data_IF_500445468606
#
_entry.id   IF_500445468606
#
_cell.length_a   1.000
_cell.length_b   1.000
_cell.length_c   1.000
_cell.angle_alpha   90.00
_cell.angle_beta   90.00
_cell.angle_gamma   90.00
#
_symmetry.space_group_name_H-M   'P 1'
#
loop_
_entity.id
_entity.type
_entity.pdbx_description
1 polymer ?
#
# COMPACT_ATOMS: atom_id res chain seq x y z
N UNK A 1 -36.37 -20.41 -15.88
CA UNK A 1 -35.49 -20.65 -16.07
C UNK A 1 -34.57 -19.26 -16.99
N UNK A 2 -33.65 -19.06 -16.06
CA UNK A 2 -32.45 -18.80 -16.06
C UNK A 2 -31.87 -18.44 -17.52
N UNK A 3 -30.69 -16.84 -17.05
CA UNK A 3 -30.22 -16.36 -18.15
C UNK A 3 -30.22 -15.09 -17.76
N UNK A 4 -28.85 -15.42 -16.46
CA UNK A 4 -27.64 -15.23 -15.99
C UNK A 4 -27.12 -13.44 -16.45
N UNK A 5 -26.63 -12.54 -15.42
CA UNK A 5 -25.99 -11.22 -15.45
C UNK A 5 -24.69 -11.34 -16.55
N UNK A 6 -24.50 -10.55 -17.37
CA UNK A 6 -23.50 -10.07 -18.64
C UNK A 6 -22.43 -8.98 -17.28
N UNK A 7 -22.11 -9.45 -16.95
CA UNK A 7 -21.10 -8.40 -15.82
C UNK A 7 -19.91 -7.40 -16.74
N UNK A 8 -20.25 -6.72 -17.36
CA UNK A 8 -19.39 -5.89 -18.06
C UNK A 8 -18.03 -5.93 -16.75
N UNK A 9 -16.99 -6.57 -16.65
CA UNK A 9 -16.02 -6.01 -15.93
C UNK A 9 -14.78 -5.42 -16.97
N UNK A 10 -14.70 -4.03 -17.15
CA UNK A 10 -14.14 -4.15 -18.47
C UNK A 10 -12.75 -4.22 -17.37
N UNK A 11 -11.86 -4.72 -17.73
CA UNK A 11 -10.49 -4.60 -17.83
C UNK A 11 -9.41 -3.36 -18.22
N UNK A 12 -9.74 -2.71 -17.00
CA UNK A 12 -9.13 -1.15 -17.12
C UNK A 12 -8.20 -1.18 -16.74
N UNK A 13 -7.03 -1.22 -17.16
CA UNK A 13 -5.67 -0.38 -16.67
C UNK A 13 -4.57 -1.14 -15.43
N UNK A 14 -3.88 -2.29 -15.96
CA UNK A 14 -3.03 -2.40 -15.61
C UNK A 14 -1.85 -1.48 -15.82
N UNK A 15 -1.60 -0.23 -15.92
CA UNK A 15 -0.10 0.52 -16.38
C UNK A 15 0.82 -0.03 -15.03
N UNK A 16 2.01 -0.71 -15.21
CA UNK A 16 3.05 -1.15 -14.44
C UNK A 16 3.96 0.54 -14.23
N UNK A 17 3.45 1.06 -13.21
CA UNK A 17 3.84 2.11 -13.11
C UNK A 17 5.40 1.92 -13.01
N UNK A 18 5.92 2.61 -13.90
CA UNK A 18 7.25 2.42 -13.59
C UNK A 18 8.17 2.59 -12.27
N UNK A 19 7.89 1.93 -11.04
CA UNK A 19 9.11 1.92 -10.10
C UNK A 19 10.91 1.97 -10.86
N UNK A 20 11.35 3.02 -10.59
CA UNK A 20 13.03 3.61 -11.12
C UNK A 20 13.73 2.23 -9.78
N UNK A 21 13.39 1.85 -9.00
CA UNK A 21 13.47 0.87 -7.94
C UNK A 21 12.03 -0.01 -6.99
N UNK A 22 12.68 -1.58 -7.31
CA UNK A 22 11.66 -1.90 -6.69
C UNK A 22 11.70 -2.12 -5.57
N UNK A 23 10.62 -1.66 -4.56
CA UNK A 23 10.42 -1.45 -3.42
C UNK A 23 9.41 -2.72 -3.05
N UNK A 24 9.48 -3.67 -2.60
CA UNK A 24 8.56 -4.64 -2.08
C UNK A 24 8.43 -4.58 -0.85
N UNK A 25 6.89 -4.33 -0.41
CA UNK A 25 6.60 -4.13 0.84
C UNK A 25 6.08 -5.32 1.20
N UNK A 26 6.45 -6.27 2.64
CA UNK A 26 5.65 -7.21 3.04
C UNK A 26 4.96 -6.88 4.11
N UNK A 27 3.82 -7.29 4.09
CA UNK A 27 3.01 -6.84 5.58
C UNK A 27 2.80 -7.98 6.09
N UNK A 28 2.84 -8.17 7.42
CA UNK A 28 2.56 -8.95 8.49
C UNK A 28 1.77 -8.62 9.57
N UNK A 29 1.43 -9.47 10.72
CA UNK A 29 0.26 -8.76 11.22
C UNK A 29 1.81 -8.18 12.85
N UNK A 30 3.00 -9.19 12.77
CA UNK A 30 4.02 -8.64 13.42
C UNK A 30 4.58 -7.20 13.25
N UNK A 31 5.02 -7.72 11.76
CA UNK A 31 5.93 -7.05 10.90
C UNK A 31 5.71 -6.27 9.75
N UNK A 32 6.17 -4.70 9.26
CA UNK A 32 6.11 -4.41 7.64
C UNK A 32 7.63 -4.76 7.77
N UNK A 33 8.11 -5.28 6.79
CA UNK A 33 9.19 -5.46 6.06
C UNK A 33 9.19 -4.69 4.38
N UNK A 34 10.59 -3.22 4.18
CA UNK A 34 10.77 -3.01 3.40
C UNK A 34 11.85 -3.63 2.69
N UNK A 35 11.86 -4.59 1.20
CA UNK A 35 12.82 -4.70 0.78
C UNK A 35 13.09 -3.73 -0.69
N UNK A 36 14.31 -2.78 -0.42
CA UNK A 36 14.85 -2.05 -1.74
C UNK A 36 16.11 -2.82 -2.43
N UNK A 37 15.93 -2.44 -3.76
CA UNK A 37 16.90 -3.05 -4.59
C UNK A 37 17.35 -2.11 -5.32
N UNK A 38 17.88 -1.63 -4.72
CA UNK A 38 18.58 -0.28 -6.06
C UNK A 38 20.10 -0.41 -6.27
N UNK A 39 21.17 -1.06 -5.80
CA UNK A 39 22.15 -0.98 -5.60
C UNK A 39 22.71 -2.57 -4.95
N UNK A 40 22.40 -2.54 -3.87
CA UNK A 40 22.53 -3.50 -2.59
C UNK A 40 21.19 -3.88 -1.86
N UNK A 41 20.86 -5.05 -2.05
CA UNK A 41 19.59 -5.85 -1.40
C UNK A 41 19.54 -4.95 0.48
N UNK A 42 18.68 -4.48 0.54
CA UNK A 42 18.61 -3.54 1.93
C UNK A 42 17.16 -4.17 2.50
N UNK A 43 17.20 -4.49 3.30
CA UNK A 43 15.74 -4.91 3.71
C UNK A 43 15.76 -4.42 5.40
N UNK A 44 14.48 -3.21 5.75
CA UNK A 44 13.89 -2.38 6.61
C UNK A 44 12.88 -3.15 7.58
N UNK A 45 12.69 -3.91 8.45
CA UNK A 45 11.91 -4.34 9.28
C UNK A 45 11.42 -3.32 10.50
N UNK A 46 9.90 -2.78 10.47
CA UNK A 46 9.13 -2.03 11.39
C UNK A 46 8.20 -3.16 11.94
N UNK A 47 8.00 -2.93 13.19
CA UNK A 47 7.42 -3.66 14.23
C UNK A 47 6.19 -3.03 14.29
N UNK A 48 5.10 -3.52 13.51
CA UNK A 48 3.40 -3.54 13.72
C UNK A 48 3.11 -2.56 15.05
N UNK A 49 3.22 -3.20 16.43
CA UNK A 49 3.19 -2.30 17.41
C UNK A 49 3.92 -1.27 17.46
N UNK A 50 4.63 -0.79 16.74
CA UNK A 50 5.43 0.47 16.68
C UNK A 50 4.63 1.42 15.90
N UNK A 51 3.43 0.99 15.51
CA UNK A 51 2.29 2.08 14.64
C UNK A 51 1.44 2.98 15.04
N UNK A 52 2.47 4.15 15.38
CA UNK A 52 1.54 5.68 15.95
C UNK A 52 0.41 6.07 15.27
N UNK A 53 0.78 6.26 13.60
CA UNK A 53 -0.48 7.01 13.04
C UNK A 53 -0.14 6.54 11.49
N UNK A 54 -1.75 6.58 10.54
CA UNK A 54 -1.05 6.00 9.15
C UNK A 54 -1.81 7.08 8.47
N UNK A 55 -1.43 7.97 7.50
CA UNK A 55 -1.95 9.17 6.78
C UNK A 55 -1.88 8.72 5.49
N UNK A 56 -3.05 8.92 4.44
CA UNK A 56 -3.55 9.05 3.05
C UNK A 56 -2.93 9.69 2.29
N UNK A 57 -1.91 10.46 1.84
CA UNK A 57 -2.00 11.53 0.84
C UNK A 57 -2.77 11.21 -0.87
N UNK A 58 -3.61 11.89 -0.81
CA UNK A 58 -3.64 11.54 -2.50
C UNK A 58 -4.00 12.85 -2.79
N UNK A 59 -3.46 12.98 -4.66
CA UNK A 59 -3.48 14.32 -5.37
C UNK A 59 -5.24 13.89 -5.55
N UNK A 60 -5.70 15.38 -6.68
CA UNK A 60 -6.97 15.11 -6.97
C UNK A 60 -6.99 14.14 -8.26
N UNK A 61 -6.03 13.67 -8.88
CA UNK A 61 -6.17 12.97 -10.00
C UNK A 61 -5.87 11.43 -9.78
N UNK A 62 -5.45 10.84 -8.51
CA UNK A 62 -4.89 9.68 -7.96
C UNK A 62 -6.23 9.87 -6.84
N UNK A 63 -6.93 10.81 -6.62
CA UNK A 63 -8.35 10.48 -6.06
C UNK A 63 -9.53 10.03 -6.82
N UNK A 64 -9.72 10.47 -8.56
CA UNK A 64 -10.40 10.35 -9.64
C UNK A 64 -9.96 8.51 -9.85
N UNK A 65 -8.76 8.33 -9.64
CA UNK A 65 -8.26 7.09 -10.13
C UNK A 65 -8.22 6.30 -9.45
N UNK A 66 -8.51 6.36 -8.11
CA UNK A 66 -8.19 5.69 -6.70
C UNK A 66 -7.11 4.80 -6.57
N UNK A 67 -5.97 5.94 -6.44
CA UNK A 67 -4.90 5.67 -6.07
C UNK A 67 -4.42 6.73 -5.26
N UNK A 68 -3.18 6.40 -4.39
CA UNK A 68 -2.66 7.67 -3.53
C UNK A 68 -1.20 6.49 -2.65
N UNK A 69 -0.98 7.71 -1.69
CA UNK A 69 0.10 7.00 -1.28
C UNK A 69 -0.42 6.91 0.34
N UNK A 70 0.08 5.56 1.03
CA UNK A 70 -0.18 5.71 2.40
C UNK A 70 1.16 5.81 3.14
N UNK A 71 1.36 6.48 4.10
CA UNK A 71 2.25 6.81 5.15
C UNK A 71 2.29 6.39 6.35
N UNK A 72 3.15 5.49 6.98
CA UNK A 72 2.63 4.96 8.55
C UNK A 72 4.35 5.41 8.67
N UNK A 73 3.77 6.03 9.98
CA UNK A 73 4.79 6.79 11.14
C UNK A 73 4.64 5.83 12.49
N UNK A 74 6.10 5.65 12.69
CA UNK A 74 6.41 4.69 14.14
C UNK A 74 6.65 5.42 15.03
N UNK A 75 6.60 4.65 16.49
CA UNK A 75 7.23 5.27 17.74
C UNK A 75 8.82 5.17 17.68
N UNK A 76 9.53 6.48 17.79
CA UNK A 76 10.81 6.70 17.61
C UNK A 76 10.90 7.62 16.05
N UNK A 77 10.12 7.88 15.54
CA UNK A 77 9.78 9.13 14.70
C UNK A 77 10.43 8.45 13.23
N UNK A 78 10.42 7.45 12.97
CA UNK A 78 10.47 6.54 11.74
C UNK A 78 9.25 6.38 11.09
N UNK A 79 8.99 6.41 9.39
CA UNK A 79 8.23 6.83 8.77
C UNK A 79 8.48 5.86 7.80
N UNK A 80 7.43 4.91 6.84
CA UNK A 80 7.31 4.69 6.03
C UNK A 80 6.31 4.99 4.60
N UNK A 81 6.41 5.03 4.02
CA UNK A 81 5.42 5.47 2.22
C UNK A 81 5.39 4.95 1.58
N UNK A 82 4.81 3.91 1.11
CA UNK A 82 3.54 3.16 0.29
C UNK A 82 3.24 4.06 -0.49
N UNK A 83 4.33 4.13 -1.93
CA UNK A 83 3.37 5.66 -2.89
C UNK A 83 2.84 4.06 -3.87
N UNK A 84 1.96 4.85 -4.29
CA UNK A 84 0.64 4.14 -5.79
C UNK A 84 0.19 3.08 -5.12
N UNK A 85 -0.35 3.08 -4.03
CA UNK A 85 -1.58 2.09 -3.46
C UNK A 85 -2.44 2.56 -4.48
N UNK A 86 -3.33 1.27 -4.86
CA UNK A 86 -4.43 1.30 -5.47
C UNK A 86 -5.42 1.17 -4.23
N UNK A 87 -6.59 2.07 -3.97
CA UNK A 87 -7.47 2.31 -2.69
C UNK A 87 -7.05 2.27 -1.35
N UNK A 88 -6.04 3.51 -1.47
CA UNK A 88 -5.14 3.71 -0.09
C UNK A 88 -6.04 3.59 1.09
N UNK A 89 -7.26 4.25 1.48
CA UNK A 89 -8.48 4.20 2.76
C UNK A 89 -8.33 2.34 3.06
N UNK A 90 -8.47 1.90 1.84
CA UNK A 90 -9.10 0.27 2.51
C UNK A 90 -7.73 -0.50 2.80
N UNK A 91 -6.19 -0.04 1.91
CA UNK A 91 -5.25 -0.66 2.34
C UNK A 91 -4.86 -0.13 4.30
N UNK A 92 -5.32 1.05 4.05
CA UNK A 92 -5.22 1.54 5.56
C UNK A 92 -5.94 0.71 6.42
N UNK A 93 -7.33 0.17 6.33
CA UNK A 93 -8.34 -0.36 7.31
C UNK A 93 -7.71 -1.69 7.30
N UNK A 94 -6.85 -2.48 6.34
CA UNK A 94 -6.34 -3.98 6.38
C UNK A 94 -5.11 -3.81 7.38
N UNK A 95 -4.45 -2.68 6.92
CA UNK A 95 -3.54 -2.92 8.06
C UNK A 95 -3.78 -2.51 9.84
N UNK A 96 -4.93 -1.69 9.94
CA UNK A 96 -5.63 -1.17 11.31
C UNK A 96 -6.07 -2.55 11.90
N UNK A 97 -7.39 -3.36 11.15
CA UNK A 97 -7.59 -4.77 11.25
C UNK A 97 -6.15 -5.45 11.36
N UNK A 98 -5.18 -5.57 11.06
CA UNK A 98 -4.23 -6.38 11.57
C UNK A 98 -3.78 -5.83 13.05
N UNK A 99 -3.28 -5.06 13.34
CA UNK A 99 -2.91 -4.37 14.79
C UNK A 99 -4.40 -4.66 15.75
N UNK A 100 -5.29 -5.12 15.78
CA UNK A 100 -6.41 -4.86 17.00
C UNK A 100 -5.86 -7.07 16.80
#
# INVERSE_FOLDING_TARGET
MLGLYGFLVTAGYMVPKMSWHPKKYIITPKALTVISAALRTTQRSYQMRGITSMQTDQNAIGKRLGYGTVRIIFMGGGFVEIQNIPSPEVYMQQISDMLD
#
